data_IF_349267565828
#
_entry.id   IF_349267565828
#
_cell.length_a   1.000
_cell.length_b   1.000
_cell.length_c   1.000
_cell.angle_alpha   90.00
_cell.angle_beta   90.00
_cell.angle_gamma   90.00
#
_symmetry.space_group_name_H-M   'P 1'
#
loop_
_entity.id
_entity.type
_entity.pdbx_description
1 polymer ?
#
# COMPACT_ATOMS: atom_id res chain seq x y z
N UNK A 1 11.98 -37.43 -1.80
CA UNK A 1 12.74 -36.13 -2.59
C UNK A 1 10.92 -35.62 -3.33
N UNK A 2 10.24 -34.86 -2.75
CA UNK A 2 9.11 -34.21 -3.88
C UNK A 2 9.59 -32.93 -4.49
N UNK A 3 8.65 -32.93 -5.68
CA UNK A 3 9.45 -32.01 -6.91
C UNK A 3 7.56 -30.93 -6.99
N UNK A 4 7.81 -29.65 -6.61
CA UNK A 4 6.50 -28.93 -6.83
C UNK A 4 6.55 -28.31 -7.72
N UNK A 5 5.42 -28.21 -8.78
CA UNK A 5 5.81 -27.29 -9.83
C UNK A 5 5.06 -25.85 -9.00
N UNK A 6 6.06 -24.25 -9.42
CA UNK A 6 5.59 -23.20 -9.30
C UNK A 6 4.23 -22.88 -9.17
N UNK A 7 3.53 -23.22 -10.25
CA UNK A 7 2.05 -22.91 -10.51
C UNK A 7 1.48 -23.51 -9.86
N UNK A 8 1.69 -24.90 -9.05
CA UNK A 8 1.21 -25.42 -7.97
C UNK A 8 1.34 -24.96 -6.49
N UNK A 9 2.65 -24.14 -6.38
CA UNK A 9 2.89 -23.39 -4.97
C UNK A 9 1.75 -21.83 -5.10
N UNK A 10 1.81 -21.27 -6.39
CA UNK A 10 1.20 -20.03 -6.40
C UNK A 10 -0.93 -20.21 -6.29
N UNK A 11 -0.91 -21.51 -7.08
CA UNK A 11 -2.26 -22.09 -6.95
C UNK A 11 -2.09 -22.08 -5.39
N UNK A 12 -1.95 -22.85 -4.41
CA UNK A 12 -2.25 -23.53 -2.75
C UNK A 12 -2.13 -22.22 -1.98
N UNK A 13 -1.02 -21.26 -2.49
CA UNK A 13 -0.63 -19.83 -1.89
C UNK A 13 -2.04 -18.97 -1.69
N UNK A 14 -2.68 -18.71 -2.51
CA UNK A 14 -3.35 -18.32 -2.78
C UNK A 14 -5.44 -19.00 -2.27
N UNK A 15 -5.20 -20.09 -2.09
CA UNK A 15 -6.42 -20.67 -1.61
C UNK A 15 -6.73 -20.91 -0.37
N UNK A 16 -5.01 -21.60 0.59
CA UNK A 16 -4.95 -21.78 1.73
C UNK A 16 -4.39 -21.27 2.44
N UNK A 17 -4.21 -19.82 2.35
CA UNK A 17 -3.95 -19.24 3.46
C UNK A 17 -2.67 -19.11 3.86
N UNK A 18 -1.29 -19.80 2.98
CA UNK A 18 -0.27 -20.09 3.17
C UNK A 18 0.48 -19.16 3.73
N UNK A 19 0.73 -18.10 3.78
CA UNK A 19 1.15 -16.55 4.19
C UNK A 19 0.71 -16.60 5.60
N UNK A 20 -0.72 -16.73 6.18
CA UNK A 20 -0.39 -16.71 7.92
C UNK A 20 -0.17 -18.15 8.18
N UNK A 21 -0.15 -18.82 7.44
CA UNK A 21 0.63 -20.20 8.23
C UNK A 21 2.10 -19.62 8.44
N UNK A 22 3.03 -19.65 7.25
CA UNK A 22 4.27 -18.80 7.32
C UNK A 22 4.37 -17.44 8.06
N UNK A 23 3.39 -17.03 8.36
CA UNK A 23 3.78 -16.06 9.70
C UNK A 23 3.50 -16.78 10.91
N UNK A 24 2.56 -17.34 11.27
CA UNK A 24 2.04 -18.15 12.26
C UNK A 24 3.24 -19.15 13.12
N UNK A 25 4.15 -20.10 11.84
CA UNK A 25 5.05 -21.04 11.91
C UNK A 25 6.56 -20.42 11.98
N UNK A 26 6.52 -19.49 12.13
CA UNK A 26 7.96 -18.77 12.49
C UNK A 26 8.76 -18.68 14.33
N UNK A 27 9.57 -19.22 13.54
CA UNK A 27 10.24 -20.03 15.28
C UNK A 27 9.69 -21.13 15.98
N UNK A 28 8.39 -21.35 15.20
CA UNK A 28 8.22 -23.24 15.65
C UNK A 28 9.71 -24.18 15.19
N UNK A 29 9.67 -24.54 13.93
CA UNK A 29 10.46 -25.17 13.37
C UNK A 29 11.14 -24.57 12.73
N UNK A 30 12.82 -25.21 12.22
CA UNK A 30 13.20 -24.31 11.49
C UNK A 30 13.66 -25.25 9.98
N UNK A 31 13.17 -25.94 9.83
CA UNK A 31 12.72 -27.23 8.59
C UNK A 31 11.68 -26.40 8.11
N UNK A 32 10.24 -26.00 8.63
CA UNK A 32 9.24 -25.79 8.10
C UNK A 32 9.03 -24.00 7.88
N UNK A 33 9.56 -23.52 8.59
CA UNK A 33 9.90 -22.52 8.22
C UNK A 33 10.61 -22.34 6.86
N UNK A 34 12.37 -23.00 6.67
CA UNK A 34 12.22 -22.95 5.53
C UNK A 34 12.17 -23.38 4.15
N UNK A 35 11.21 -24.48 4.38
CA UNK A 35 10.12 -24.58 3.51
C UNK A 35 8.78 -23.77 2.93
N UNK A 36 8.44 -23.06 3.76
CA UNK A 36 7.52 -22.18 3.64
C UNK A 36 8.09 -20.69 3.16
N UNK A 37 9.50 -20.18 3.37
CA UNK A 37 10.17 -19.52 2.58
C UNK A 37 10.22 -19.94 1.42
N UNK A 38 10.87 -20.84 0.59
CA UNK A 38 11.11 -21.59 -0.65
C UNK A 38 10.34 -21.26 -1.09
N UNK A 39 8.50 -22.20 -1.05
CA UNK A 39 7.02 -21.95 -1.42
C UNK A 39 6.99 -20.55 -1.91
N UNK A 40 6.87 -19.83 -0.82
CA UNK A 40 6.80 -18.10 -1.11
C UNK A 40 7.42 -17.66 -2.42
N UNK A 41 8.82 -17.96 -2.24
CA UNK A 41 9.51 -17.32 -3.39
C UNK A 41 9.03 -18.29 -4.67
N UNK A 42 9.07 -19.32 -4.84
CA UNK A 42 8.53 -20.23 -5.96
C UNK A 42 6.79 -19.40 -6.84
N UNK A 43 5.74 -19.42 -5.85
CA UNK A 43 4.54 -18.65 -5.95
C UNK A 43 5.00 -17.05 -6.45
N UNK A 44 5.63 -16.51 -5.98
CA UNK A 44 5.82 -15.20 -6.02
C UNK A 44 6.49 -14.78 -7.18
N UNK A 45 7.63 -15.86 -7.84
CA UNK A 45 8.29 -15.52 -9.72
C UNK A 45 7.60 -16.44 -10.22
N UNK A 46 6.69 -17.22 -10.07
CA UNK A 46 5.45 -17.65 -10.99
C UNK A 46 4.40 -16.48 -11.16
N UNK A 47 3.90 -15.57 -10.12
CA UNK A 47 3.01 -14.88 -10.49
C UNK A 47 3.59 -13.69 -11.33
N UNK A 48 5.06 -13.13 -10.91
CA UNK A 48 5.93 -12.11 -11.56
C UNK A 48 6.04 -12.27 -13.35
N UNK A 49 6.06 -13.22 -13.63
CA UNK A 49 6.77 -14.21 -14.70
C UNK A 49 5.21 -14.41 -15.63
N UNK A 50 4.21 -15.44 -14.97
CA UNK A 50 3.15 -15.31 -15.37
C UNK A 50 1.99 -14.35 -16.20
N UNK A 51 1.84 -13.66 -14.81
CA UNK A 51 0.99 -12.67 -15.00
C UNK A 51 1.46 -11.61 -15.94
N UNK A 52 2.38 -11.34 -16.35
CA UNK A 52 3.35 -10.17 -17.17
C UNK A 52 3.60 -8.68 -16.26
N UNK A 53 3.19 -8.49 -15.39
CA UNK A 53 3.09 -7.89 -14.28
C UNK A 53 4.37 -7.78 -13.39
N UNK A 54 5.42 -7.21 -14.58
CA UNK A 54 6.75 -6.83 -13.89
C UNK A 54 6.21 -5.22 -12.45
N UNK A 55 6.26 -5.59 -11.29
CA UNK A 55 5.78 -5.19 -10.29
C UNK A 55 6.68 -4.04 -10.34
N UNK A 56 6.12 -2.84 -11.30
CA UNK A 56 6.54 -1.43 -11.40
C UNK A 56 7.67 -1.55 -10.15
N UNK A 57 8.96 -0.93 -10.20
CA UNK A 57 9.73 -0.46 -8.39
C UNK A 57 8.85 0.53 -8.27
N UNK A 58 8.95 0.07 -7.12
CA UNK A 58 7.96 1.20 -6.10
C UNK A 58 9.16 2.87 -6.16
N UNK A 59 8.36 3.42 -6.98
CA UNK A 59 9.58 4.84 -6.89
C UNK A 59 10.01 5.53 -5.41
N UNK A 60 11.18 6.00 -5.45
CA UNK A 60 12.13 6.00 -4.09
C UNK A 60 11.38 7.17 -4.24
N UNK A 61 10.76 7.75 -2.51
CA UNK A 61 9.86 8.93 -2.20
C UNK A 61 10.52 10.18 -2.96
N UNK A 62 10.01 10.68 -3.97
CA UNK A 62 10.50 11.42 -4.35
C UNK A 62 10.71 13.07 -3.52
N UNK A 63 11.74 14.51 -3.87
CA UNK A 63 11.26 15.19 -2.81
C UNK A 63 9.88 15.22 -2.50
N UNK A 64 9.68 16.19 -1.36
CA UNK A 64 8.31 16.02 -0.15
C UNK A 64 7.69 17.46 -1.42
N UNK A 65 6.48 16.81 -1.93
CA UNK A 65 6.33 17.83 -2.68
C UNK A 65 5.19 19.10 -2.15
N UNK A 66 5.59 20.44 -2.46
CA UNK A 66 4.64 21.37 -1.56
C UNK A 66 2.77 21.03 -1.50
N UNK A 67 3.04 20.24 -2.71
CA UNK A 67 1.42 19.92 -3.02
C UNK A 67 1.03 18.79 -2.46
N UNK A 68 0.15 18.04 -1.66
CA UNK A 68 -0.52 17.49 -1.04
C UNK A 68 -1.98 16.37 -2.09
N UNK A 69 -2.08 15.54 -2.13
CA UNK A 69 -3.04 15.03 -2.27
C UNK A 69 -4.10 14.83 -1.43
N UNK A 70 -5.60 15.13 -2.16
CA UNK A 70 -6.66 14.47 -0.82
C UNK A 70 -6.84 13.20 -0.04
N UNK A 71 -6.09 12.58 -0.77
CA UNK A 71 -5.95 10.89 -0.26
C UNK A 71 -4.78 11.52 1.04
N UNK A 72 -3.44 11.96 0.71
CA UNK A 72 -2.68 12.02 1.74
C UNK A 72 -3.01 13.31 2.39
N UNK A 73 -3.53 14.18 2.69
CA UNK A 73 -4.59 15.02 3.32
C UNK A 73 -4.88 14.17 4.48
N UNK A 74 -6.08 12.84 3.70
CA UNK A 74 -7.37 12.46 4.27
C UNK A 74 -6.25 11.84 5.84
N UNK A 75 -5.20 11.45 4.99
CA UNK A 75 -4.22 10.35 5.82
C UNK A 75 -3.40 11.29 7.18
N UNK A 76 -3.37 12.66 6.71
CA UNK A 76 -2.47 13.54 7.87
C UNK A 76 -3.34 13.81 8.85
N UNK A 77 -4.61 14.11 8.46
CA UNK A 77 -5.74 14.59 9.38
C UNK A 77 -6.54 13.81 10.06
N UNK A 78 -6.31 12.03 9.67
CA UNK A 78 -7.34 11.02 10.37
C UNK A 78 -8.92 11.23 9.57
N UNK A 79 -8.92 11.89 8.54
CA UNK A 79 -10.45 11.67 7.65
C UNK A 79 -10.96 11.06 6.54
N UNK A 80 -12.13 10.81 5.85
CA UNK A 80 -11.65 10.43 4.63
C UNK A 80 -11.90 10.93 4.06
N UNK A 81 -10.85 10.79 2.76
CA UNK A 81 -11.12 11.84 1.30
C UNK A 81 -12.34 12.44 0.89
N UNK A 82 -13.67 11.84 1.23
CA UNK A 82 -15.01 12.42 1.00
C UNK A 82 -14.69 13.66 2.02
N UNK A 83 -14.54 13.56 3.28
CA UNK A 83 -14.39 14.43 4.01
C UNK A 83 -13.62 16.02 4.02
N UNK A 84 -12.48 15.34 3.43
CA UNK A 84 -11.33 16.61 2.83
C UNK A 84 -11.86 17.29 1.54
N UNK A 85 -12.78 16.24 0.64
CA UNK A 85 -13.21 16.89 -0.85
C UNK A 85 -14.08 18.29 0.11
N UNK A 86 -14.98 17.71 1.09
CA UNK A 86 -16.00 18.76 1.72
C UNK A 86 -15.88 19.97 2.65
N UNK A 87 -14.65 19.85 2.94
CA UNK A 87 -13.95 20.71 3.41
C UNK A 87 -13.09 22.44 2.58
N UNK A 88 -13.04 21.17 1.75
CA UNK A 88 -12.81 22.46 0.49
C UNK A 88 -14.14 22.66 -0.01
N UNK A 89 -14.77 22.20 -0.81
CA UNK A 89 -16.14 22.59 -1.33
C UNK A 89 -16.58 23.50 -0.40
N UNK A 90 -16.44 23.97 0.92
CA UNK A 90 -17.05 24.41 2.55
C UNK A 90 -16.02 25.89 2.41
N UNK A 91 -15.05 25.89 1.67
CA UNK A 91 -14.02 26.52 1.80
C UNK A 91 -12.53 26.72 2.93
N UNK A 92 -12.80 25.90 3.89
CA UNK A 92 -12.12 25.56 4.84
C UNK A 92 -10.90 25.05 4.50
N UNK A 93 -10.65 24.65 3.21
CA UNK A 93 -9.50 24.08 2.97
C UNK A 93 -8.65 24.67 1.95
N UNK A 94 -7.44 25.94 1.63
CA UNK A 94 -7.97 26.09 -0.02
C UNK A 94 -6.74 24.83 -0.72
N UNK A 95 -7.36 24.83 -1.75
CA UNK A 95 -7.07 23.68 -2.55
C UNK A 95 -6.84 24.08 -4.28
N UNK A 96 -6.09 23.85 -5.12
CA UNK A 96 -6.10 24.08 -6.86
C UNK A 96 -6.46 22.75 -6.83
N UNK A 97 -7.64 23.09 -7.90
CA UNK A 97 -7.86 21.62 -8.90
C UNK A 97 -7.00 21.76 -10.11
N UNK A 98 -5.94 20.83 -10.59
CA UNK A 98 -5.13 20.49 -11.02
C UNK A 98 -5.10 19.29 -12.06
N UNK A 99 -5.56 19.67 -13.54
CA UNK A 99 -5.81 18.07 -14.64
C UNK A 99 -6.77 17.30 -13.52
N UNK A 100 -8.01 17.74 -12.72
CA UNK A 100 -9.43 16.75 -12.62
C UNK A 100 -8.78 16.67 -11.10
N UNK A 101 -7.70 16.77 -10.32
CA UNK A 101 -7.27 16.07 -8.95
C UNK A 101 -7.00 17.40 -8.40
N UNK A 102 -7.82 17.62 -6.72
CA UNK A 102 -7.13 18.56 -5.71
C UNK A 102 -5.91 18.35 -6.06
N UNK A 103 -5.27 19.10 -5.45
CA UNK A 103 -3.87 19.67 -4.92
C UNK A 103 -3.42 20.75 -3.58
N UNK A 104 -3.36 20.52 -2.71
CA UNK A 104 -3.45 21.10 -1.45
C UNK A 104 -2.39 21.54 -1.14
N UNK A 105 -2.13 22.86 -0.98
CA UNK A 105 -0.68 23.19 -0.35
C UNK A 105 -0.52 22.51 1.26
N UNK A 106 1.04 22.29 1.19
CA UNK A 106 1.12 21.87 2.66
C UNK A 106 0.89 22.49 3.93
N UNK A 107 1.06 24.04 3.54
CA UNK A 107 1.00 25.36 4.47
C UNK A 107 -0.56 25.62 4.83
N UNK A 108 -1.54 24.93 4.00
CA UNK A 108 -2.77 25.13 3.87
C UNK A 108 -3.34 24.11 5.22
N UNK A 109 -3.02 23.04 4.69
CA UNK A 109 -3.32 21.51 5.62
C UNK A 109 -2.87 21.78 6.77
N UNK A 110 -1.65 22.37 7.27
CA UNK A 110 -1.21 22.68 8.62
C UNK A 110 -1.98 24.16 9.38
N UNK A 111 -2.29 24.54 8.45
CA UNK A 111 -3.27 25.67 9.17
C UNK A 111 -5.03 25.34 9.36
N UNK A 112 -5.04 24.68 8.47
CA UNK A 112 -6.58 23.81 9.25
C UNK A 112 -6.41 22.53 10.20
N UNK A 113 -5.01 22.31 10.16
CA UNK A 113 -5.13 21.40 11.25
C UNK A 113 -4.74 22.08 12.71
N UNK A 114 -4.01 23.29 12.54
CA UNK A 114 -3.94 24.31 14.15
C UNK A 114 -5.12 24.57 13.97
N UNK A 115 -6.33 25.00 13.04
CA UNK A 115 -7.76 25.90 13.39
C UNK A 115 -8.39 24.77 14.23
N UNK A 116 -8.03 23.48 14.12
CA UNK A 116 -9.20 22.22 14.47
C UNK A 116 -8.81 21.75 16.32
N UNK A 117 -7.26 22.34 16.75
CA UNK A 117 -6.92 21.91 17.57
C UNK A 117 -6.96 22.75 18.55
N UNK A 118 -7.37 24.34 18.33
CA UNK A 118 -7.63 25.06 19.54
C UNK A 118 -9.49 24.64 19.75
#
# INVERSE_FOLDING_TARGET
>A
MVIMPARIAAMLERHARLDELRISARGVDAEFDAVMVAFHIAATEWRTTALGRTQAPKPEAGPLSEWVSTAEAGSALHITTRAVVLAISEGRIRANKVSGNWRIAREDLEHHKAARAA
#
